data_IF_492481390803
#
_entry.id   IF_492481390803
#
_cell.length_a   1.000
_cell.length_b   1.000
_cell.length_c   1.000
_cell.angle_alpha   90.00
_cell.angle_beta   90.00
_cell.angle_gamma   90.00
#
_symmetry.space_group_name_H-M   'P 1'
#
loop_
_entity.id
_entity.type
_entity.pdbx_description
1 polymer ?
#
# COMPACT_ATOMS: atom_id res chain seq x y z
N UNK A 1 8.10 -28.28 -32.88
CA UNK A 1 8.39 -26.68 -32.71
C UNK A 1 7.21 -25.88 -32.58
N UNK A 2 5.97 -26.26 -32.09
CA UNK A 2 4.96 -25.84 -31.77
C UNK A 2 4.78 -25.66 -30.40
N UNK A 3 5.11 -27.03 -29.88
CA UNK A 3 5.24 -27.33 -27.82
C UNK A 3 6.45 -25.83 -27.99
N UNK A 4 7.48 -25.66 -28.37
CA UNK A 4 8.10 -24.76 -27.82
C UNK A 4 7.55 -23.04 -27.92
N UNK A 5 6.83 -22.97 -29.01
CA UNK A 5 6.09 -21.38 -29.14
C UNK A 5 5.28 -21.57 -28.12
N UNK A 6 4.31 -22.46 -27.61
CA UNK A 6 3.69 -22.95 -26.71
C UNK A 6 4.07 -22.08 -25.34
N UNK A 7 5.47 -23.12 -25.32
CA UNK A 7 5.82 -23.02 -24.10
C UNK A 7 6.35 -21.21 -23.78
N UNK A 8 7.06 -20.78 -25.27
CA UNK A 8 7.34 -19.41 -25.25
C UNK A 8 6.55 -18.52 -24.85
N UNK A 9 5.04 -18.88 -25.47
CA UNK A 9 3.68 -17.98 -24.84
C UNK A 9 3.53 -18.16 -23.70
N UNK A 10 3.58 -19.04 -23.65
CA UNK A 10 3.08 -19.43 -21.94
C UNK A 10 4.10 -18.90 -20.62
N UNK A 11 5.22 -18.31 -20.71
CA UNK A 11 6.64 -17.22 -20.14
C UNK A 11 5.99 -16.51 -19.84
N UNK A 12 5.95 -16.69 -18.09
CA UNK A 12 5.55 -14.28 -17.66
C UNK A 12 6.47 -13.22 -18.54
N UNK A 13 8.01 -13.58 -18.59
CA UNK A 13 8.64 -12.78 -19.34
C UNK A 13 7.97 -12.31 -21.07
N UNK A 14 7.03 -12.85 -21.33
CA UNK A 14 6.41 -12.73 -22.83
C UNK A 14 4.93 -12.07 -22.71
N UNK A 15 4.69 -12.21 -21.81
CA UNK A 15 2.94 -11.70 -21.15
C UNK A 15 3.19 -10.09 -20.41
N UNK A 16 4.51 -9.87 -20.73
CA UNK A 16 4.62 -7.90 -19.39
C UNK A 16 4.16 -7.23 -20.28
N UNK A 17 3.02 -6.70 -19.49
CA UNK A 17 2.45 -5.80 -20.15
C UNK A 17 3.43 -4.26 -19.78
N UNK A 18 3.42 -3.29 -20.76
CA UNK A 18 4.33 -1.83 -20.61
C UNK A 18 3.48 -1.43 -18.97
N UNK A 19 2.17 -1.65 -18.83
CA UNK A 19 2.08 -0.49 -17.51
C UNK A 19 2.27 -1.49 -16.24
N UNK A 20 2.46 -3.26 -16.28
CA UNK A 20 2.75 -3.55 -15.33
C UNK A 20 4.28 -3.56 -14.82
N UNK A 21 5.67 -3.09 -15.67
CA UNK A 21 7.08 -2.86 -16.05
C UNK A 21 6.84 -1.64 -14.87
N UNK A 22 6.02 -0.74 -15.61
CA UNK A 22 6.08 0.58 -14.72
C UNK A 22 5.52 0.67 -12.90
N UNK A 23 4.24 -0.13 -13.10
CA UNK A 23 4.08 -0.05 -11.58
C UNK A 23 5.21 -1.16 -10.52
N UNK A 24 5.84 -1.86 -11.20
CA UNK A 24 7.11 -2.59 -10.24
C UNK A 24 7.97 -1.44 -10.30
N UNK A 25 8.90 -0.64 -11.25
CA UNK A 25 9.72 0.06 -11.13
C UNK A 25 8.97 1.11 -10.33
N UNK A 26 8.00 1.38 -10.02
CA UNK A 26 7.11 2.41 -8.75
C UNK A 26 7.18 1.33 -7.49
N UNK A 27 7.07 0.47 -7.68
CA UNK A 27 6.80 -0.59 -6.34
C UNK A 27 8.72 -0.36 -5.96
N UNK A 28 9.66 -0.62 -6.98
CA UNK A 28 11.04 -0.50 -6.46
C UNK A 28 11.50 0.70 -5.96
N UNK A 29 11.13 1.89 -6.11
CA UNK A 29 11.66 2.88 -5.83
C UNK A 29 10.35 3.52 -4.68
N UNK A 30 9.26 2.65 -4.56
CA UNK A 30 8.62 3.00 -3.05
C UNK A 30 9.31 2.41 -1.57
N UNK A 31 9.90 0.89 -2.28
CA UNK A 31 11.09 0.47 -1.42
C UNK A 31 12.05 0.85 -1.08
N UNK A 32 12.99 1.47 -2.21
CA UNK A 32 14.05 2.61 -2.01
C UNK A 32 13.54 3.32 -1.40
N UNK A 33 12.57 4.87 -1.09
CA UNK A 33 12.65 5.28 -0.50
C UNK A 33 11.90 4.91 0.89
N UNK A 34 11.53 3.89 0.79
CA UNK A 34 11.29 3.58 2.65
C UNK A 34 12.52 3.01 3.36
N UNK A 35 13.40 1.89 2.63
CA UNK A 35 14.61 1.56 3.01
C UNK A 35 15.85 2.48 3.20
N UNK A 36 15.93 3.35 2.54
CA UNK A 36 17.21 3.86 2.43
C UNK A 36 16.85 5.26 3.11
N UNK A 37 15.74 5.99 2.72
CA UNK A 37 15.08 7.28 3.23
C UNK A 37 14.86 6.82 4.17
N UNK A 38 14.18 6.20 4.74
CA UNK A 38 13.13 6.02 6.00
C UNK A 38 11.85 6.60 5.87
N UNK A 39 10.91 6.91 4.73
CA UNK A 39 9.83 7.09 5.10
C UNK A 39 9.07 6.08 5.50
N UNK A 40 8.26 6.44 6.31
CA UNK A 40 7.53 5.64 7.10
C UNK A 40 7.50 4.12 6.50
N UNK A 41 9.04 4.10 6.92
CA UNK A 41 9.17 1.83 6.84
C UNK A 41 8.06 1.21 7.21
N UNK A 42 7.31 1.30 8.02
CA UNK A 42 6.37 0.11 8.49
C UNK A 42 5.12 -0.07 7.67
N UNK A 43 4.94 1.11 7.24
CA UNK A 43 3.82 0.98 5.80
C UNK A 43 3.96 0.96 4.56
N UNK A 44 4.97 1.60 4.07
CA UNK A 44 5.37 1.75 2.90
C UNK A 44 5.88 0.65 2.20
N UNK A 45 6.89 0.21 3.04
CA UNK A 45 7.76 -1.35 2.29
C UNK A 45 6.39 -3.02 2.56
N UNK A 46 5.93 -2.94 2.76
CA UNK A 46 4.93 -3.85 2.60
C UNK A 46 3.70 -3.07 1.51
N UNK A 47 3.28 -1.77 1.16
CA UNK A 47 3.03 -1.11 0.23
C UNK A 47 3.76 -1.82 -1.08
N UNK A 48 5.36 -1.35 -0.99
CA UNK A 48 6.12 -1.06 -2.25
C UNK A 48 6.12 -2.84 -2.64
N UNK A 49 6.52 -3.41 -1.69
CA UNK A 49 6.33 -4.91 -1.98
C UNK A 49 4.92 -5.49 -2.48
N UNK A 50 4.00 -5.13 -2.25
CA UNK A 50 2.60 -5.61 -2.64
C UNK A 50 2.18 -5.22 -4.04
N UNK A 51 2.73 -3.71 -4.18
CA UNK A 51 2.70 -3.27 -5.87
C UNK A 51 3.79 -3.96 -6.77
N UNK A 52 4.88 -4.76 -6.31
CA UNK A 52 5.28 -5.45 -7.33
C UNK A 52 4.45 -6.81 -7.43
N UNK A 53 4.40 -7.51 -6.56
CA UNK A 53 3.79 -9.37 -6.38
C UNK A 53 2.38 -8.72 -7.26
N UNK A 54 1.76 -7.37 -7.19
CA UNK A 54 0.39 -7.72 -8.00
C UNK A 54 0.74 -7.35 -9.50
N UNK A 55 1.78 -7.38 -9.89
CA UNK A 55 2.20 -6.48 -10.78
C UNK A 55 2.96 -7.78 -11.75
N UNK A 56 2.91 -8.92 -10.97
CA UNK A 56 3.83 -10.30 -11.22
C UNK A 56 3.06 -10.74 -12.40
N UNK A 57 3.09 -10.77 -13.75
CA UNK A 57 2.01 -11.22 -15.13
C UNK A 57 1.93 -12.89 -14.60
N UNK A 58 0.67 -13.55 -15.04
CA UNK A 58 -0.15 -14.85 -14.98
C UNK A 58 -0.02 -15.44 -13.28
N UNK A 59 1.06 -13.98 -12.68
CA UNK A 59 0.52 -14.96 -11.15
C UNK A 59 -0.78 -14.71 -10.30
N UNK A 60 -1.58 -13.82 -11.16
CA UNK A 60 -3.41 -13.85 -10.46
C UNK A 60 -3.42 -13.74 -8.97
N UNK A 61 -2.32 -13.10 -8.50
CA UNK A 61 -2.19 -12.74 -6.75
C UNK A 61 -3.61 -11.99 -6.37
N UNK A 62 -3.78 -10.65 -7.33
CA UNK A 62 -4.18 -9.48 -6.63
C UNK A 62 -5.96 -9.82 -7.52
N UNK A 63 -5.99 -10.81 -8.06
CA UNK A 63 -7.33 -11.40 -9.10
C UNK A 63 -7.71 -12.56 -8.19
N UNK A 64 -9.20 -12.58 -8.45
CA UNK A 64 -10.01 -13.31 -7.23
C UNK A 64 -9.86 -15.06 -7.76
N UNK A 65 -9.44 -15.27 -5.81
CA UNK A 65 -9.19 -16.18 -5.52
C UNK A 65 -7.38 -16.14 -5.04
N UNK A 66 -6.85 -15.06 -5.48
CA UNK A 66 -5.10 -14.65 -5.32
C UNK A 66 -5.46 -14.22 -3.75
N UNK A 67 -4.05 -14.53 -3.53
CA UNK A 67 -3.69 -13.80 -1.93
C UNK A 67 -4.03 -12.66 -1.92
N UNK A 68 -3.33 -11.65 -2.88
CA UNK A 68 -3.37 -9.93 -2.24
C UNK A 68 -4.96 -10.05 -2.33
N UNK A 69 -5.63 -10.41 -3.03
CA UNK A 69 -7.42 -10.59 -3.21
C UNK A 69 -7.45 -10.74 -1.81
N UNK A 70 -7.86 -12.03 -1.00
CA UNK A 70 -7.86 -12.31 -0.08
C UNK A 70 -7.48 -11.26 1.26
N UNK A 71 -6.60 -10.54 1.02
CA UNK A 71 -5.70 -9.64 2.04
C UNK A 71 -6.57 -8.40 1.51
N UNK A 72 -6.92 -7.92 0.47
CA UNK A 72 -7.84 -6.93 0.34
C UNK A 72 -8.79 -6.77 0.73
N UNK A 73 -9.50 -8.02 0.66
CA UNK A 73 -11.05 -7.89 2.03
C UNK A 73 -10.72 -7.54 2.51
N UNK A 74 -9.96 -7.73 3.28
CA UNK A 74 -9.38 -6.90 5.19
C UNK A 74 -9.52 -5.28 5.14
N UNK A 75 -9.27 -4.96 3.98
CA UNK A 75 -9.21 -3.17 3.60
C UNK A 75 -10.67 -3.21 3.32
N UNK A 76 -11.35 -3.70 2.51
CA UNK A 76 -12.61 -3.59 1.98
C UNK A 76 -13.62 -3.32 3.08
N UNK A 77 -13.83 -3.97 3.57
CA UNK A 77 -14.51 -3.75 4.70
C UNK A 77 -14.22 -2.81 6.30
N UNK A 78 -13.19 -2.83 6.11
CA UNK A 78 -12.85 -1.44 6.55
C UNK A 78 -11.93 -2.25 7.64
N UNK A 79 -12.59 -3.71 7.86
CA UNK A 79 -11.56 -4.18 9.39
C UNK A 79 -9.95 -4.02 9.60
N UNK A 80 -9.33 -3.68 8.26
CA UNK A 80 -7.57 -3.60 8.69
C UNK A 80 -7.57 -2.04 8.98
N UNK A 81 -8.09 -1.09 8.29
CA UNK A 81 -8.04 0.11 8.78
C UNK A 81 -8.52 0.80 10.34
N UNK A 82 -9.41 0.25 10.70
CA UNK A 82 -10.10 0.35 11.54
C UNK A 82 -9.56 -0.26 13.29
N UNK A 83 -8.53 -1.76 12.84
CA UNK A 83 -7.77 -2.15 13.91
C UNK A 83 -6.66 -1.25 14.11
N UNK A 84 -5.73 -1.04 12.87
CA UNK A 84 -4.69 -0.11 12.89
C UNK A 84 -5.06 1.38 13.59
N UNK A 85 -6.38 2.04 13.17
CA UNK A 85 -6.86 3.22 14.38
C UNK A 85 -6.62 2.74 15.63
N UNK A 86 -7.48 1.80 16.09
CA UNK A 86 -7.12 1.07 17.29
C UNK A 86 -6.15 1.13 17.64
N UNK A 87 -5.10 0.84 16.93
CA UNK A 87 -3.64 0.58 18.05
C UNK A 87 -2.86 2.00 18.02
N UNK A 88 -2.68 2.90 17.08
CA UNK A 88 -2.53 4.76 16.89
C UNK A 88 -2.98 4.96 17.95
N UNK A 89 -4.79 4.94 18.34
CA UNK A 89 -5.13 5.37 19.34
C UNK A 89 -4.45 5.11 20.82
N UNK A 90 -4.08 3.50 20.74
CA UNK A 90 -3.46 2.71 22.39
C UNK A 90 -2.18 3.27 22.48
N UNK A 91 -1.53 4.07 21.58
CA UNK A 91 -0.31 4.64 21.60
C UNK A 91 -0.17 5.93 21.68
N UNK A 92 -1.25 6.21 21.70
CA UNK A 92 -1.58 8.09 21.46
C UNK A 92 -1.47 8.68 23.23
N UNK A 93 -0.62 9.60 23.73
CA UNK A 93 -0.93 10.44 24.74
C UNK A 93 -1.42 11.40 24.65
N UNK A 94 -2.66 11.06 26.00
CA UNK A 94 -3.16 12.12 26.01
C UNK A 94 -3.08 13.64 26.98
N UNK A 95 -2.09 13.11 27.96
CA UNK A 95 -0.96 14.48 28.69
C UNK A 95 -0.83 15.96 28.17
N UNK A 96 -0.29 15.56 27.40
CA UNK A 96 -0.21 17.37 27.04
C UNK A 96 -1.26 17.99 25.89
N UNK A 97 -2.23 16.78 25.53
CA UNK A 97 -3.36 17.65 25.40
C UNK A 97 -4.42 17.76 26.04
N UNK A 98 -4.48 17.20 27.27
CA UNK A 98 -5.72 17.63 28.32
C UNK A 98 -4.88 18.80 29.22
N UNK A 99 -3.31 19.02 29.43
CA UNK A 99 -2.69 20.25 30.23
C UNK A 99 -3.23 21.55 29.72
N UNK A 100 -3.48 21.59 28.27
CA UNK A 100 -3.98 22.57 27.71
C UNK A 100 -4.85 22.72 26.45
N UNK A 101 -5.78 22.75 26.71
CA UNK A 101 -7.55 22.32 26.26
C UNK A 101 -7.13 23.53 24.64
N UNK A 102 -6.52 24.33 24.44
CA UNK A 102 -6.44 25.58 23.66
C UNK A 102 -5.60 25.03 22.16
N UNK A 103 -4.81 23.80 22.26
CA UNK A 103 -4.13 22.83 21.48
C UNK A 103 -5.30 22.24 20.44
N UNK A 104 -6.46 21.98 21.14
CA UNK A 104 -7.24 21.35 20.50
C UNK A 104 -7.85 22.82 19.12
N UNK A 105 -7.72 23.70 19.37
CA UNK A 105 -7.99 24.61 18.69
C UNK A 105 -6.80 25.08 16.74
N UNK A 106 -5.86 24.11 17.73
CA UNK A 106 -4.79 23.97 16.45
C UNK A 106 -4.99 23.09 15.49
N UNK A 107 -5.65 22.04 16.06
CA UNK A 107 -5.95 21.01 15.95
C UNK A 107 -7.42 20.95 14.48
N UNK A 108 -8.19 21.63 15.08
CA UNK A 108 -8.88 21.82 14.35
C UNK A 108 -8.75 22.72 13.03
N UNK A 109 -8.16 24.43 13.30
CA UNK A 109 -7.02 24.46 11.93
C UNK A 109 -5.92 23.91 11.02
N UNK A 110 -5.91 22.62 11.56
CA UNK A 110 -4.82 21.61 10.97
C UNK A 110 -5.86 20.73 9.65
N UNK A 111 -7.03 20.73 10.03
CA UNK A 111 -8.08 20.24 9.02
C UNK A 111 -8.46 21.01 7.84
N UNK A 112 -8.41 22.44 7.77
CA UNK A 112 -8.59 23.12 6.69
C UNK A 112 -7.87 22.93 5.45
N UNK A 113 -6.50 22.15 5.94
CA UNK A 113 -5.59 21.51 4.70
C UNK A 113 -6.51 20.66 3.49
N UNK A 114 -7.52 19.65 4.59
CA UNK A 114 -7.95 18.84 3.65
C UNK A 114 -9.28 19.36 2.90
N UNK A 115 -9.64 20.35 3.33
CA UNK A 115 -11.06 21.26 2.93
C UNK A 115 -10.33 21.94 1.99
N UNK A 116 -9.37 22.46 1.73
CA UNK A 116 -8.54 23.46 0.55
C UNK A 116 -8.18 22.33 -0.61
N UNK A 117 -8.22 21.42 -0.53
CA UNK A 117 -7.56 20.00 -1.32
C UNK A 117 -8.70 19.46 -2.19
N UNK A 118 -10.12 20.02 -1.31
CA UNK A 118 -11.25 18.82 -1.95
C UNK A 118 -11.69 19.98 -2.96
#
# INVERSE_FOLDING_TARGET
>A
MENILSLWHSTGLYNFTLPQVIMMLVGFLLLFLAIKKGFEPLLLVPIGFGAILSNIPIAGLAEEGGLLYYLYYGIKTGIFPLLIFMGVGAMTDFGPMLANPKTLLLGAAAQFGIFATL
#
